data_IF_008794883937
#
_entry.id   IF_008794883937
#
_cell.length_a   1.000
_cell.length_b   1.000
_cell.length_c   1.000
_cell.angle_alpha   90.00
_cell.angle_beta   90.00
_cell.angle_gamma   90.00
#
_symmetry.space_group_name_H-M   'P 1'
#
loop_
_entity.id
_entity.type
_entity.pdbx_description
1 polymer ?
#
# COMPACT_ATOMS: atom_id res chain seq x y z
N UNK A 1 5.42 14.09 24.27
CA UNK A 1 5.67 14.40 22.73
C UNK A 1 5.83 13.02 22.25
N UNK A 2 4.18 12.71 21.64
CA UNK A 2 4.11 11.54 21.03
C UNK A 2 4.76 11.46 19.27
N UNK A 3 5.70 10.68 19.41
CA UNK A 3 6.49 10.04 18.18
C UNK A 3 5.46 9.68 17.02
N UNK A 4 4.58 10.21 16.41
CA UNK A 4 3.91 9.73 15.40
C UNK A 4 4.83 9.15 14.27
N UNK A 5 5.91 8.75 14.18
CA UNK A 5 7.34 8.58 13.26
C UNK A 5 6.72 7.59 12.03
N UNK A 6 5.76 6.75 12.07
CA UNK A 6 4.98 5.94 11.43
C UNK A 6 3.67 5.70 11.59
N UNK A 7 2.99 6.34 11.53
CA UNK A 7 1.27 5.86 11.20
C UNK A 7 0.86 4.89 10.21
N UNK A 8 0.18 4.09 10.20
CA UNK A 8 -0.59 3.27 8.72
C UNK A 8 -0.98 4.20 8.15
N UNK A 9 -0.71 4.65 6.67
CA UNK A 9 -0.79 5.41 5.95
C UNK A 9 -1.50 4.44 5.06
N UNK A 10 -3.07 5.16 4.82
CA UNK A 10 -3.56 4.57 4.28
C UNK A 10 -4.19 5.61 2.81
N UNK A 11 -4.48 5.31 1.71
CA UNK A 11 -4.97 5.78 0.48
C UNK A 11 -6.13 6.59 0.73
N UNK A 12 -7.34 5.90 1.47
CA UNK A 12 -8.57 6.69 1.43
C UNK A 12 -8.47 7.08 2.83
N UNK A 13 -8.48 8.74 3.06
CA UNK A 13 -8.36 9.76 4.04
C UNK A 13 -9.48 9.43 4.84
N UNK A 14 -9.70 9.55 6.21
CA UNK A 14 -10.77 9.90 7.36
C UNK A 14 -11.68 10.71 7.20
N UNK A 15 -11.33 12.27 6.59
CA UNK A 15 -12.77 12.86 6.01
C UNK A 15 -13.52 12.65 4.80
N UNK A 16 -12.52 11.39 3.64
CA UNK A 16 -13.69 10.98 2.72
C UNK A 16 -14.30 10.21 3.27
N UNK A 17 -14.03 9.16 3.64
CA UNK A 17 -14.80 8.12 4.95
C UNK A 17 -16.08 8.97 5.56
N UNK A 18 -15.88 9.90 6.39
CA UNK A 18 -16.86 10.99 6.76
C UNK A 18 -17.66 11.40 6.43
N UNK A 19 -17.29 11.64 4.76
CA UNK A 19 -18.36 12.00 4.07
C UNK A 19 -19.28 11.13 3.56
N UNK A 20 -19.16 9.78 3.20
CA UNK A 20 -19.82 9.12 2.56
C UNK A 20 -20.49 8.62 3.88
N UNK A 21 -19.98 8.65 4.97
CA UNK A 21 -21.24 8.01 6.24
C UNK A 21 -22.00 9.04 6.09
N UNK A 22 -21.88 10.47 5.81
CA UNK A 22 -23.14 11.50 6.13
C UNK A 22 -23.97 11.70 5.12
N UNK A 23 -23.86 10.91 3.86
CA UNK A 23 -24.31 11.61 2.49
C UNK A 23 -24.28 10.16 2.01
N UNK A 24 -24.29 9.04 2.17
CA UNK A 24 -24.12 7.92 1.29
C UNK A 24 -25.75 7.03 1.69
N UNK A 25 -25.80 5.94 0.77
CA UNK A 25 -26.79 5.24 1.12
C UNK A 25 -26.84 4.25 2.32
N UNK A 26 -27.56 3.52 2.64
CA UNK A 26 -27.24 2.63 3.87
C UNK A 26 -26.01 1.82 3.61
N UNK A 27 -26.00 0.99 2.73
CA UNK A 27 -24.58 0.28 2.50
C UNK A 27 -23.84 1.02 2.50
N UNK A 28 -23.58 1.86 1.84
CA UNK A 28 -22.30 2.89 1.57
C UNK A 28 -21.47 3.37 2.89
N UNK A 29 -22.75 4.02 4.04
CA UNK A 29 -22.28 4.32 5.07
C UNK A 29 -21.65 3.09 5.91
N UNK A 30 -22.47 1.90 6.00
CA UNK A 30 -22.13 0.62 6.66
C UNK A 30 -20.28 0.08 6.56
N UNK A 31 -19.78 0.18 5.25
CA UNK A 31 -18.78 0.06 4.75
C UNK A 31 -18.16 0.97 4.88
N UNK A 32 -18.27 2.31 4.69
CA UNK A 32 -17.20 3.60 5.15
C UNK A 32 -17.17 3.70 6.51
N UNK A 33 -18.00 3.11 7.57
CA UNK A 33 -18.12 2.79 8.84
C UNK A 33 -16.80 1.50 9.32
N UNK A 34 -17.51 0.14 9.06
CA UNK A 34 -16.31 -0.66 8.90
C UNK A 34 -15.14 -0.22 8.39
N UNK A 35 -14.64 0.34 7.28
CA UNK A 35 -13.18 1.07 6.59
C UNK A 35 -12.91 1.78 8.01
N UNK A 36 -13.20 2.55 8.56
CA UNK A 36 -13.08 3.87 9.58
C UNK A 36 -12.49 2.79 10.29
N UNK A 37 -13.32 1.94 10.93
CA UNK A 37 -12.91 1.06 12.47
C UNK A 37 -12.00 0.39 12.21
N UNK A 38 -11.64 -0.47 10.86
CA UNK A 38 -10.55 -1.21 10.90
C UNK A 38 -9.08 -0.78 10.48
N UNK A 39 -9.45 0.75 9.73
CA UNK A 39 -8.20 1.18 9.85
C UNK A 39 -7.55 2.05 11.00
N UNK A 40 -8.46 2.70 11.78
CA UNK A 40 -8.23 2.91 13.41
C UNK A 40 -7.53 1.83 14.09
N UNK A 41 -8.02 0.76 14.09
CA UNK A 41 -7.50 -0.66 14.60
C UNK A 41 -6.15 -1.27 14.19
N UNK A 42 -5.88 -0.51 12.82
CA UNK A 42 -4.91 -0.95 12.13
C UNK A 42 -3.37 0.26 12.81
N UNK A 43 -3.93 1.48 12.43
CA UNK A 43 -2.98 2.44 13.02
C UNK A 43 -2.62 2.34 14.65
N UNK A 44 -3.65 2.30 15.66
CA UNK A 44 -3.80 1.93 17.04
C UNK A 44 -2.71 0.76 17.07
N UNK A 45 -2.72 -0.54 16.27
CA UNK A 45 -1.93 -1.70 16.29
C UNK A 45 -0.36 -1.21 16.00
N UNK A 46 -0.39 -0.45 15.14
CA UNK A 46 1.55 -0.08 14.80
C UNK A 46 1.77 0.74 15.54
N UNK A 47 0.97 1.89 16.22
CA UNK A 47 1.48 3.02 17.76
C UNK A 47 2.03 1.81 18.46
N UNK A 48 1.36 0.75 19.32
CA UNK A 48 1.85 -0.18 20.19
C UNK A 48 3.11 -0.70 19.49
N UNK A 49 2.92 -1.49 18.24
CA UNK A 49 3.89 -2.27 18.09
C UNK A 49 5.68 -1.38 17.77
N UNK A 50 5.18 -0.31 17.42
CA UNK A 50 6.43 1.05 17.36
C UNK A 50 7.06 1.27 18.61
N UNK A 51 6.16 1.40 19.81
CA UNK A 51 6.41 1.83 21.21
C UNK A 51 7.10 0.60 21.88
N UNK A 52 6.78 -1.02 21.62
CA UNK A 52 7.34 -1.85 22.22
C UNK A 52 8.59 -2.22 21.33
N UNK A 53 8.64 -2.03 20.23
CA UNK A 53 9.84 -2.22 19.33
C UNK A 53 10.79 -1.23 19.84
N UNK A 54 10.75 -0.03 20.55
CA UNK A 54 11.48 1.01 20.98
C UNK A 54 11.89 -0.26 22.36
N UNK A 55 11.56 -0.40 22.54
CA UNK A 55 11.54 -1.13 24.38
C UNK A 55 12.43 -1.97 24.01
N UNK A 56 12.34 -3.04 22.77
CA UNK A 56 13.24 -4.44 23.03
C UNK A 56 14.44 -3.66 21.74
N UNK A 57 15.65 -3.97 21.80
CA UNK A 57 16.70 -4.03 21.55
C UNK A 57 16.34 -5.21 20.10
N UNK A 58 15.46 -5.36 19.59
CA UNK A 58 15.68 -6.47 18.43
C UNK A 58 16.93 -6.37 17.28
N UNK A 59 18.00 -7.47 17.55
CA UNK A 59 18.50 -7.23 16.45
C UNK A 59 17.92 -7.53 15.04
N UNK A 60 17.76 -6.26 13.92
CA UNK A 60 17.23 -6.34 12.78
C UNK A 60 17.19 -7.77 11.84
N UNK A 61 16.15 -8.63 11.57
CA UNK A 61 16.35 -10.27 11.49
C UNK A 61 16.85 -10.31 10.42
N UNK A 62 17.84 -10.81 9.85
CA UNK A 62 18.24 -10.88 8.03
C UNK A 62 17.10 -11.49 7.57
N UNK A 63 16.43 -10.88 7.20
CA UNK A 63 15.42 -10.92 5.90
C UNK A 63 16.30 -11.27 4.64
N UNK A 64 16.47 -12.35 4.64
CA UNK A 64 17.18 -12.38 2.87
C UNK A 64 17.11 -11.68 1.70
N UNK A 65 18.16 -10.64 1.76
CA UNK A 65 18.27 -9.43 0.64
C UNK A 65 18.41 -10.20 -0.82
N UNK A 66 17.52 -9.73 -1.59
CA UNK A 66 17.75 -9.84 -3.11
C UNK A 66 19.07 -9.28 -3.44
N UNK A 67 20.15 -10.53 -4.00
CA UNK A 67 21.38 -9.48 -4.94
C UNK A 67 20.61 -8.39 -5.95
N UNK A 68 20.92 -7.22 -6.30
CA UNK A 68 21.13 -6.05 -6.84
C UNK A 68 20.09 -6.45 -8.26
N UNK A 69 19.81 -5.74 -8.94
CA UNK A 69 18.67 -6.21 -9.58
C UNK A 69 17.76 -7.46 -10.01
N UNK A 70 17.41 -8.34 -8.77
CA UNK A 70 16.61 -9.67 -8.74
C UNK A 70 15.52 -8.53 -7.86
N UNK A 71 14.41 -8.31 -8.30
CA UNK A 71 13.33 -8.16 -7.73
C UNK A 71 12.92 -9.57 -7.14
N UNK A 72 12.53 -9.70 -5.90
CA UNK A 72 11.16 -10.48 -5.28
C UNK A 72 10.09 -10.15 -4.75
N UNK A 73 9.11 -10.79 -5.46
CA UNK A 73 7.52 -10.29 -4.99
C UNK A 73 6.87 -11.53 -4.59
N UNK A 74 6.01 -11.17 -3.71
CA UNK A 74 5.03 -12.52 -3.69
C UNK A 74 3.52 -11.58 -3.03
N UNK A 75 2.84 -12.14 -3.77
CA UNK A 75 1.38 -11.97 -3.45
C UNK A 75 0.53 -13.19 -2.56
N UNK A 76 -0.39 -12.33 -1.68
CA UNK A 76 -1.23 -13.51 -0.47
C UNK A 76 -2.45 -12.99 -0.89
N UNK A 77 -3.47 -14.17 -0.59
CA UNK A 77 -4.73 -13.67 -0.37
C UNK A 77 -5.20 -13.97 1.26
N UNK A 78 -5.78 -12.72 1.41
CA UNK A 78 -6.23 -12.70 2.78
C UNK A 78 -7.66 -13.48 3.20
N UNK A 79 -8.38 -13.75 2.28
CA UNK A 79 -9.67 -14.68 1.96
C UNK A 79 -11.18 -13.57 2.62
N UNK A 80 -11.10 -12.53 2.48
CA UNK A 80 -11.61 -11.39 3.48
C UNK A 80 -11.32 -11.20 4.45
N UNK A 81 -10.29 -12.20 5.41
CA UNK A 81 -10.15 -12.30 6.38
C UNK A 81 -9.33 -11.17 6.61
N UNK A 82 -8.90 -11.10 7.95
CA UNK A 82 -8.01 -9.78 8.67
C UNK A 82 -6.31 -10.30 8.83
N UNK A 83 -6.39 -11.52 8.74
CA UNK A 83 -4.86 -12.10 9.15
C UNK A 83 -3.64 -11.90 7.86
N UNK A 84 -2.78 -11.41 8.32
CA UNK A 84 -1.85 -11.00 7.35
C UNK A 84 -0.52 -12.06 7.62
N UNK A 85 0.18 -12.27 6.65
CA UNK A 85 -0.17 -12.18 5.18
C UNK A 85 -1.52 -12.93 4.56
N UNK A 86 -1.86 -14.06 4.82
CA UNK A 86 -2.74 -14.40 4.13
C UNK A 86 -2.03 -15.66 3.56
N UNK A 87 -2.63 -16.34 2.43
CA UNK A 87 -2.20 -17.85 2.12
C UNK A 87 -1.53 -17.16 0.51
N UNK A 88 -0.24 -17.51 0.42
CA UNK A 88 0.84 -17.84 -1.02
C UNK A 88 -0.08 -17.78 -1.81
N UNK A 89 -0.36 -16.89 -2.82
CA UNK A 89 -0.90 -17.34 -4.06
C UNK A 89 -0.31 -17.34 -5.68
N UNK A 90 0.99 -16.44 -5.70
CA UNK A 90 1.72 -15.99 -6.65
C UNK A 90 3.18 -15.53 -5.73
N UNK A 91 4.40 -16.05 -6.15
CA UNK A 91 5.48 -15.95 -6.02
C UNK A 91 6.51 -15.45 -7.05
N UNK A 92 7.69 -15.39 -6.90
CA UNK A 92 8.65 -14.79 -8.43
C UNK A 92 8.80 -15.90 -9.20
N UNK A 93 8.84 -15.37 -10.14
CA UNK A 93 8.78 -16.16 -11.55
C UNK A 93 7.46 -17.44 -11.70
N UNK A 94 6.15 -17.25 -10.83
CA UNK A 94 5.10 -18.17 -11.03
C UNK A 94 4.00 -17.57 -11.82
N UNK A 95 3.57 -18.56 -12.84
CA UNK A 95 2.54 -17.85 -13.89
C UNK A 95 1.51 -17.31 -13.63
N UNK A 96 0.95 -16.20 -14.50
CA UNK A 96 -0.09 -15.42 -13.90
C UNK A 96 -1.46 -16.44 -13.22
N UNK A 97 -2.11 -15.39 -12.52
CA UNK A 97 -3.07 -15.82 -11.56
C UNK A 97 -4.68 -16.18 -12.28
N UNK A 98 -5.41 -16.45 -12.32
CA UNK A 98 -6.74 -16.28 -12.37
C UNK A 98 -7.75 -14.56 -12.16
N UNK A 99 -6.80 -14.39 -11.03
CA UNK A 99 -7.39 -13.37 -9.96
C UNK A 99 -6.90 -11.78 -10.61
N UNK A 100 -7.46 -10.75 -11.39
CA UNK A 100 -6.98 -9.70 -11.38
C UNK A 100 -6.19 -8.92 -10.06
N UNK A 101 -6.55 -9.05 -9.14
CA UNK A 101 -6.35 -8.34 -8.51
C UNK A 101 -4.77 -8.85 -7.71
N UNK A 102 -4.58 -10.16 -7.83
CA UNK A 102 -3.55 -11.11 -7.38
C UNK A 102 -2.10 -10.70 -8.75
N UNK A 103 -3.14 -10.55 -9.94
CA UNK A 103 -1.82 -9.96 -11.09
C UNK A 103 -1.52 -8.54 -10.94
N UNK A 104 -2.89 -7.28 -10.66
CA UNK A 104 -2.17 -6.20 -11.05
C UNK A 104 -1.65 -6.13 -9.50
N UNK A 105 -1.33 -6.47 -7.92
CA UNK A 105 -0.51 -6.16 -7.49
C UNK A 105 0.97 -6.96 -7.39
N UNK A 106 0.82 -8.20 -8.29
CA UNK A 106 2.01 -8.83 -8.73
C UNK A 106 2.98 -7.42 -9.85
N UNK A 107 1.93 -6.94 -10.71
CA UNK A 107 2.72 -6.65 -11.79
C UNK A 107 3.06 -4.99 -11.00
N UNK A 108 2.41 -4.45 -10.56
CA UNK A 108 1.94 -3.02 -10.10
C UNK A 108 3.77 -2.98 -8.84
N UNK A 109 3.90 -3.59 -8.21
CA UNK A 109 4.74 -3.72 -6.89
C UNK A 109 6.01 -4.30 -8.39
N UNK A 110 5.94 -4.74 -9.16
CA UNK A 110 7.49 -5.39 -9.89
C UNK A 110 7.72 -4.27 -10.88
N UNK A 111 6.77 -3.24 -11.11
CA UNK A 111 6.86 -1.60 -11.80
C UNK A 111 7.32 -0.49 -11.32
N UNK A 112 7.18 -0.64 -9.61
CA UNK A 112 7.58 0.30 -9.05
C UNK A 112 8.68 -0.25 -8.71
N UNK A 113 9.32 -1.39 -8.17
CA UNK A 113 10.22 -1.91 -8.57
C UNK A 113 11.87 -1.35 -9.61
N UNK A 114 11.21 -1.37 -10.95
CA UNK A 114 11.73 -1.18 -11.80
C UNK A 114 12.16 0.04 -12.06
N UNK A 115 11.10 1.30 -11.51
CA UNK A 115 11.67 2.38 -11.59
C UNK A 115 12.68 2.76 -10.78
N UNK A 116 12.39 2.40 -9.54
CA UNK A 116 13.71 2.32 -8.52
C UNK A 116 14.73 2.13 -8.81
N UNK A 117 14.89 1.06 -9.60
CA UNK A 117 16.00 0.44 -9.79
C UNK A 117 16.41 1.08 -11.14
N UNK A 118 15.74 1.03 -12.31
CA UNK A 118 16.53 1.51 -13.47
C UNK A 118 16.57 2.80 -13.61
N UNK A 119 15.96 3.64 -12.79
CA UNK A 119 16.09 5.22 -12.91
C UNK A 119 16.77 5.78 -11.51
N UNK A 120 17.11 5.33 -10.67
CA UNK A 120 17.26 5.73 -9.53
C UNK A 120 18.98 4.81 -8.96
N UNK A 121 18.25 3.70 -9.38
CA UNK A 121 19.87 2.75 -8.80
C UNK A 121 19.36 2.35 -7.09
N UNK A 122 18.35 2.31 -7.26
CA UNK A 122 17.98 2.13 -5.74
C UNK A 122 17.38 0.32 -5.58
N UNK A 123 18.01 -0.42 -5.09
CA UNK A 123 17.39 -1.85 -4.56
C UNK A 123 16.53 -1.99 -3.81
N UNK A 124 15.10 -1.52 -4.33
CA UNK A 124 13.73 -2.34 -3.47
C UNK A 124 13.64 -1.04 -2.52
N UNK A 125 12.66 -1.09 -1.72
CA UNK A 125 11.98 -0.09 -0.59
C UNK A 125 13.05 0.35 0.40
N UNK A 126 13.85 -0.58 0.96
CA UNK A 126 15.35 -0.29 2.28
C UNK A 126 16.62 0.08 1.77
N UNK A 127 16.66 0.00 -0.08
CA UNK A 127 17.42 0.18 -0.64
C UNK A 127 18.52 -1.27 -0.49
N UNK A 128 18.07 -2.13 -0.18
CA UNK A 128 18.86 -3.47 0.40
C UNK A 128 18.50 -4.78 -0.37
N UNK A 129 17.54 -4.25 -1.06
CA UNK A 129 16.89 -5.59 -2.00
C UNK A 129 15.54 -6.40 -0.83
N UNK A 130 14.87 -5.46 -0.45
CA UNK A 130 13.60 -6.06 0.55
C UNK A 130 12.74 -6.66 -0.34
N UNK A 131 12.17 -8.14 0.06
CA UNK A 131 10.93 -8.80 -0.97
C UNK A 131 9.64 -7.84 -1.02
N UNK A 132 9.29 -7.83 -1.57
CA UNK A 132 7.88 -6.87 -2.13
C UNK A 132 6.73 -7.80 -1.78
N UNK A 133 6.09 -7.95 -0.66
CA UNK A 133 4.95 -8.85 0.10
C UNK A 133 3.93 -7.75 -0.30
N UNK A 134 2.68 -8.33 -0.56
CA UNK A 134 1.43 -7.98 -0.86
C UNK A 134 0.20 -9.22 -0.78
N UNK A 135 -0.72 -7.93 0.40
CA UNK A 135 -2.26 -9.07 0.21
C UNK A 135 -3.26 -9.01 -0.10
N UNK A 136 -4.00 -9.55 -0.80
CA UNK A 136 -5.11 -8.59 -1.66
C UNK A 136 -6.27 -9.24 -0.94
N UNK A 137 -7.59 -8.93 -1.21
CA UNK A 137 -8.86 -9.29 -0.73
C UNK A 137 -8.89 -9.38 1.16
N UNK A 138 -8.17 -8.03 1.38
CA UNK A 138 -8.23 -8.14 3.17
C UNK A 138 -9.12 -7.30 3.52
N UNK A 139 -10.18 -8.21 3.95
CA UNK A 139 -11.46 -8.05 4.36
C UNK A 139 -12.44 -7.43 3.16
N UNK A 140 -13.85 -7.92 3.91
CA UNK A 140 -15.19 -7.62 2.70
C UNK A 140 -15.42 -6.25 2.85
N UNK A 141 -15.17 -5.47 1.75
CA UNK A 141 -15.85 -4.09 1.72
C UNK A 141 -14.85 -3.32 2.24
N UNK A 142 -13.95 -3.68 2.24
CA UNK A 142 -12.67 -2.74 2.88
C UNK A 142 -12.59 -1.40 1.54
N UNK A 143 -12.53 -0.13 2.08
CA UNK A 143 -12.37 0.82 0.86
C UNK A 143 -11.31 1.73 1.45
N UNK A 144 -10.14 0.57 1.49
CA UNK A 144 -8.93 0.89 1.30
C UNK A 144 -7.45 0.39 0.80
N UNK A 145 -6.20 0.82 0.43
CA UNK A 145 -5.04 0.21 0.30
C UNK A 145 -3.96 0.66 1.83
N UNK A 146 -3.25 0.32 2.08
CA UNK A 146 -1.95 1.02 2.84
C UNK A 146 -0.80 -0.22 3.22
N UNK A 147 0.50 0.44 3.18
CA UNK A 147 1.67 0.48 3.41
C UNK A 147 1.64 -0.10 5.33
N UNK A 148 1.69 -1.49 5.20
CA UNK A 148 1.86 -1.86 6.93
C UNK A 148 3.00 -1.70 7.31
N UNK A 149 4.18 -1.05 7.01
CA UNK A 149 5.64 -1.45 7.22
C UNK A 149 5.76 -2.13 6.86
N UNK A 150 5.98 -3.48 6.52
CA UNK A 150 6.57 -4.62 6.26
C UNK A 150 5.91 -4.96 4.47
N UNK A 151 4.31 -4.66 4.24
CA UNK A 151 3.71 -5.02 2.97
C UNK A 151 2.63 -4.21 2.47
N UNK A 152 2.57 -4.38 1.38
CA UNK A 152 1.34 -4.20 0.67
C UNK A 152 0.12 -4.95 1.21
N UNK A 153 -0.78 -4.25 1.21
CA UNK A 153 -2.40 -4.29 1.74
C UNK A 153 -3.79 -3.73 0.85
N UNK A 154 -4.31 -4.79 0.66
CA UNK A 154 -5.38 -4.10 -0.98
C UNK A 154 -6.73 -4.49 -0.32
N UNK A 155 -7.43 -3.83 -0.05
CA UNK A 155 -9.42 -4.41 -0.07
C UNK A 155 -9.56 -3.88 -1.45
N UNK A 156 -10.85 -4.58 -1.56
CA UNK A 156 -11.60 -4.67 -2.84
C UNK A 156 -12.34 -3.73 -2.96
N UNK A 157 -12.45 -2.47 -1.80
CA UNK A 157 -13.53 -1.60 -1.94
C UNK A 157 -15.00 -1.91 -1.90
N UNK A 158 -15.96 -1.42 -2.57
CA UNK A 158 -17.22 -1.25 -3.31
C UNK A 158 -17.59 -2.28 -4.20
N UNK A 159 -16.48 -2.92 -4.80
CA UNK A 159 -16.43 -3.54 -5.96
C UNK A 159 -17.22 -4.43 -6.62
N UNK A 160 -18.54 -5.25 -5.50
CA UNK A 160 -19.18 -6.06 -5.74
C UNK A 160 -20.29 -5.58 -5.74
N UNK A 161 -21.08 -4.12 -5.44
CA UNK A 161 -22.21 -3.70 -5.21
C UNK A 161 -22.06 -3.06 -6.74
N UNK A 162 -24.01 -2.71 -7.25
CA UNK A 162 -24.18 -2.62 -8.78
C UNK A 162 -23.61 -1.12 -8.84
N UNK A 163 -22.72 -0.90 -10.33
CA UNK A 163 -22.35 0.35 -10.55
C UNK A 163 -22.60 1.50 -10.34
N UNK A 164 -24.19 1.36 -10.04
CA UNK A 164 -24.99 2.80 -9.55
C UNK A 164 -24.78 3.05 -8.17
N UNK A 165 -24.06 2.34 -7.31
CA UNK A 165 -23.92 2.09 -5.68
C UNK A 165 -22.74 2.69 -5.37
N UNK A 166 -22.03 2.15 -6.36
CA UNK A 166 -20.19 1.62 -6.60
C UNK A 166 -19.40 3.03 -6.05
N UNK A 167 -18.43 3.23 -4.64
CA UNK A 167 -17.84 4.47 -4.66
C UNK A 167 -16.02 3.98 -5.38
N UNK A 168 -15.66 3.07 -5.04
CA UNK A 168 -14.65 2.25 -5.31
C UNK A 168 -14.31 0.96 -6.05
N UNK A 169 -13.70 0.76 -6.58
CA UNK A 169 -13.22 -0.61 -7.18
C UNK A 169 -12.04 -0.94 -6.41
N UNK A 170 -11.47 -2.03 -6.47
CA UNK A 170 -10.11 -3.00 -6.16
C UNK A 170 -9.17 -2.16 -6.30
N UNK A 171 -8.54 -2.28 -5.14
CA UNK A 171 -7.26 -0.90 -4.89
C UNK A 171 -6.09 -1.15 -5.67
N UNK A 172 -6.37 -2.64 -6.07
CA UNK A 172 -4.90 -3.02 -6.92
C UNK A 172 -5.28 -2.65 -8.52
N UNK A 173 -6.54 -2.09 -8.82
CA UNK A 173 -6.87 -1.60 -10.48
C UNK A 173 -5.65 -0.32 -10.84
N UNK A 174 -5.38 0.30 -9.78
CA UNK A 174 -4.17 1.57 -10.00
C UNK A 174 -3.18 1.18 -9.71
N UNK A 175 -2.87 1.49 -10.81
CA UNK A 175 -0.43 1.68 -10.47
C UNK A 175 0.24 2.50 -9.46
N UNK A 176 -0.62 3.98 -10.14
CA UNK A 176 -0.12 5.19 -9.41
C UNK A 176 -0.10 5.15 -7.85
N UNK A 177 -1.49 4.20 -7.14
CA UNK A 177 -2.18 3.84 -5.95
C UNK A 177 -0.81 2.71 -5.20
N UNK A 178 -0.91 1.83 -6.23
CA UNK A 178 0.37 0.66 -5.88
C UNK A 178 2.12 1.41 -5.53
N UNK A 179 1.83 2.43 -6.47
CA UNK A 179 3.10 3.11 -6.59
C UNK A 179 3.61 4.17 -5.55
N UNK A 180 2.28 5.14 -4.94
CA UNK A 180 2.23 5.66 -3.89
C UNK A 180 2.52 5.40 -2.48
N UNK A 181 1.68 4.03 -1.80
CA UNK A 181 1.55 2.90 -0.85
C UNK A 181 2.93 2.45 -1.38
N UNK A 182 3.97 1.97 -1.85
CA UNK A 182 5.19 1.47 -1.83
C UNK A 182 6.34 2.46 -1.35
N UNK A 183 6.34 3.77 -2.02
CA UNK A 183 6.72 4.76 -1.80
C UNK A 183 6.76 5.81 0.04
N UNK A 184 5.73 5.02 0.74
CA UNK A 184 5.63 5.68 2.37
C UNK A 184 6.83 4.49 2.51
N UNK A 185 6.68 3.46 2.55
CA UNK A 185 7.96 2.79 2.59
C UNK A 185 9.31 3.26 2.50
N UNK A 186 9.33 3.81 1.19
CA UNK A 186 11.08 4.38 0.64
C UNK A 186 11.13 5.18 1.89
N UNK A 187 10.10 6.24 1.79
CA UNK A 187 10.28 7.56 3.04
C UNK A 187 10.34 7.18 4.19
N UNK A 188 9.81 5.81 5.02
CA UNK A 188 10.44 5.17 5.65
C UNK A 188 11.78 4.78 5.95
N UNK A 189 12.61 4.19 5.13
CA UNK A 189 13.50 4.21 5.30
C UNK A 189 14.69 4.77 4.85
N UNK A 190 14.30 6.16 4.47
CA UNK A 190 15.08 7.62 4.08
C UNK A 190 14.69 8.45 5.02
N UNK A 191 14.02 9.70 4.73
CA UNK A 191 14.12 10.74 5.32
C UNK A 191 12.94 10.38 6.84
N UNK A 192 12.51 9.41 6.76
CA UNK A 192 11.56 9.04 8.06
C UNK A 192 10.74 10.33 8.54
N UNK A 193 9.96 11.07 7.19
CA UNK A 193 9.27 12.09 7.95
C UNK A 193 7.93 11.44 8.61
N UNK A 194 8.05 12.49 10.19
CA UNK A 194 7.40 12.15 10.42
C UNK A 194 5.72 12.70 9.96
N UNK A 195 4.64 11.82 10.76
CA UNK A 195 3.56 12.48 9.76
C UNK A 195 2.05 13.08 10.17
N UNK A 196 2.46 14.21 10.27
CA UNK A 196 1.98 15.60 11.22
C UNK A 196 2.45 16.53 10.56
N UNK A 197 1.72 17.72 10.17
CA UNK A 197 1.69 19.24 9.74
C UNK A 197 2.47 19.00 8.42
N UNK A 198 3.13 19.38 8.33
CA UNK A 198 4.44 19.69 6.81
C UNK A 198 4.76 18.52 6.31
N UNK A 199 5.74 18.22 7.85
CA UNK A 199 6.10 16.81 7.13
C UNK A 199 5.51 15.39 7.16
N UNK A 200 3.94 15.91 7.20
CA UNK A 200 3.15 14.84 6.76
C UNK A 200 2.50 14.93 5.36
N UNK A 201 2.69 16.29 5.08
CA UNK A 201 2.33 17.03 3.98
C UNK A 201 3.16 16.25 2.32
N UNK A 202 4.31 16.46 3.03
CA UNK A 202 5.30 16.25 2.47
C UNK A 202 5.41 14.68 1.91
N UNK A 203 5.38 13.82 3.25
CA UNK A 203 5.28 12.38 2.93
C UNK A 203 4.40 12.03 1.96
N UNK A 204 3.33 12.59 2.01
CA UNK A 204 1.86 12.63 0.80
C UNK A 204 2.38 12.79 -0.47
N UNK A 205 2.76 13.89 -0.63
CA UNK A 205 3.27 14.44 -1.70
C UNK A 205 4.63 13.53 -2.73
N UNK A 206 5.43 13.42 -1.69
CA UNK A 206 6.35 12.28 -2.12
C UNK A 206 5.78 11.17 -2.88
N UNK A 207 4.91 10.47 -1.94
CA UNK A 207 3.88 8.89 -2.46
C UNK A 207 3.71 9.51 -3.68
N UNK A 208 2.87 10.42 -3.99
CA UNK A 208 2.11 11.19 -5.38
C UNK A 208 2.82 10.99 -6.08
N UNK A 209 3.43 11.63 -6.12
CA UNK A 209 4.98 12.00 -7.18
C UNK A 209 5.54 10.98 -7.66
N UNK A 210 5.87 10.23 -6.46
CA UNK A 210 6.17 8.69 -7.35
C UNK A 210 5.40 7.69 -8.26
N UNK A 211 4.60 7.43 -7.23
CA UNK A 211 3.33 6.94 -7.51
C UNK A 211 2.74 7.72 -9.26
N UNK A 212 2.82 8.73 -9.79
CA UNK A 212 2.69 9.23 -11.05
C UNK A 212 3.85 8.80 -11.91
N UNK A 213 4.94 8.84 -11.43
CA UNK A 213 5.52 8.08 -12.03
C UNK A 213 6.01 6.84 -12.45
N UNK A 214 5.79 6.24 -11.12
CA UNK A 214 5.78 4.39 -11.92
C UNK A 214 5.21 4.59 -13.09
N UNK A 215 3.24 4.94 -12.95
CA UNK A 215 2.28 5.03 -13.95
C UNK A 215 2.88 5.42 -15.66
N UNK A 216 3.87 6.64 -15.51
CA UNK A 216 4.57 7.39 -16.51
C UNK A 216 5.47 6.47 -17.10
N UNK A 217 6.37 5.88 -15.71
CA UNK A 217 7.25 4.67 -16.66
C UNK A 217 6.82 3.59 -17.16
N UNK A 218 5.75 3.16 -16.67
CA UNK A 218 5.26 1.77 -17.11
C UNK A 218 4.85 2.50 -18.35
N UNK A 219 3.78 3.55 -18.75
CA UNK A 219 3.26 3.46 -20.04
C UNK A 219 4.46 4.47 -20.80
N UNK A 220 5.75 4.65 -20.93
CA UNK A 220 6.83 5.33 -21.72
C UNK A 220 6.42 6.66 -21.94
N UNK A 221 5.72 7.48 -20.68
CA UNK A 221 5.22 8.77 -21.42
C UNK A 221 6.08 9.59 -20.87
N UNK A 222 6.55 10.99 -21.42
CA UNK A 222 6.78 11.72 -20.97
C UNK A 222 5.83 13.14 -20.18
N UNK A 223 6.58 14.14 -20.03
CA UNK A 223 5.58 15.12 -18.60
C UNK A 223 4.38 15.44 -19.35
N UNK A 224 4.38 15.85 -20.73
CA UNK A 224 3.14 16.26 -21.53
C UNK A 224 2.27 15.16 -21.69
N UNK A 225 2.59 14.19 -21.94
CA UNK A 225 1.75 13.06 -22.11
C UNK A 225 1.01 12.31 -20.91
N UNK A 226 1.20 12.67 -19.62
CA UNK A 226 1.09 12.13 -18.16
C UNK A 226 -0.48 12.47 -17.51
N UNK A 227 -1.02 12.23 -17.53
CA UNK A 227 -2.18 12.49 -16.72
C UNK A 227 -2.41 13.10 -15.68
N UNK A 228 -1.50 13.26 -14.97
CA UNK A 228 -1.04 14.16 -13.90
C UNK A 228 -2.08 13.50 -12.67
#
# INVERSE_FOLDING_TARGET
MHNHRCSILCITPPHMLHEIVRNGSATQRDLALRTIVTSEQIRGLRRVSNSLASLVETPAASVASAAPGNKQRAVYDAQNGSGLPGNLVRNEGDPPSTDPAVNEAYDGSGTTYDLYFNVYGRNSIDGSGLKLDSTVHYQKGYDNAFWDGKQMVYGDGDEDLPTAERIFNRFTISLDVIGHELTHGVTQHEANLAYWDQSGALNESLSDVFGSLVKQYQRGQTASEADW
#
